data_IF_607748711712
#
_entry.id   IF_607748711712
#
_cell.length_a   1.000
_cell.length_b   1.000
_cell.length_c   1.000
_cell.angle_alpha   90.00
_cell.angle_beta   90.00
_cell.angle_gamma   90.00
#
_symmetry.space_group_name_H-M   'P 1'
#
loop_
_entity.id
_entity.type
_entity.pdbx_description
1 polymer ?
#
# COMPACT_ATOMS: atom_id res chain seq x y z
N UNK A 1 13.53 46.71 -15.86
CA UNK A 1 14.00 45.73 -15.81
C UNK A 1 12.86 45.32 -14.86
N UNK A 2 11.94 43.87 -15.24
CA UNK A 2 11.14 43.31 -14.17
C UNK A 2 11.38 42.25 -14.04
N UNK A 3 11.62 42.37 -12.78
CA UNK A 3 12.43 41.00 -11.92
C UNK A 3 11.07 40.40 -12.27
N UNK A 4 11.50 39.01 -12.44
CA UNK A 4 10.66 37.96 -12.84
C UNK A 4 10.59 37.29 -11.59
N UNK A 5 9.50 37.74 -10.79
CA UNK A 5 9.02 37.11 -9.31
C UNK A 5 9.12 35.59 -9.83
N UNK A 6 10.12 34.94 -9.80
CA UNK A 6 9.67 33.38 -9.25
C UNK A 6 8.90 33.37 -8.44
N UNK A 7 7.92 32.89 -8.79
CA UNK A 7 6.76 32.71 -8.26
C UNK A 7 7.28 30.99 -7.62
N UNK A 8 7.51 31.08 -6.30
CA UNK A 8 8.09 30.30 -5.70
C UNK A 8 6.67 29.64 -5.16
N UNK A 9 6.67 28.79 -6.04
CA UNK A 9 5.58 27.69 -5.84
C UNK A 9 5.41 27.77 -4.65
N UNK A 10 4.85 27.72 -3.59
CA UNK A 10 5.35 27.21 -2.28
C UNK A 10 4.83 25.52 -2.52
N UNK A 11 5.50 25.00 -2.12
CA UNK A 11 4.64 23.95 -2.45
C UNK A 11 3.53 23.00 -1.82
N UNK A 12 2.62 22.95 -2.35
CA UNK A 12 1.43 22.42 -2.37
C UNK A 12 1.44 21.25 -1.18
N UNK A 13 1.10 21.61 0.05
CA UNK A 13 1.33 21.23 0.76
C UNK A 13 -0.61 20.90 1.88
N UNK A 14 -0.73 19.63 1.70
CA UNK A 14 -1.64 19.13 2.65
C UNK A 14 -2.26 19.99 3.88
N UNK A 15 -3.07 20.74 4.33
CA UNK A 15 -3.29 20.92 5.88
C UNK A 15 -2.72 20.51 6.59
N UNK A 16 -1.93 20.72 7.57
CA UNK A 16 -1.58 19.94 8.77
C UNK A 16 -2.34 19.27 9.74
N UNK A 17 -3.80 20.03 9.54
CA UNK A 17 -5.28 19.67 10.97
C UNK A 17 -6.00 18.65 10.24
N UNK A 18 -5.52 18.33 8.40
CA UNK A 18 -6.32 17.07 7.91
C UNK A 18 -5.25 15.83 7.81
N UNK A 19 -4.05 16.29 8.17
CA UNK A 19 -2.94 15.13 7.83
C UNK A 19 -2.83 14.23 9.11
N UNK A 20 -2.99 14.92 10.11
CA UNK A 20 -2.70 14.18 11.77
C UNK A 20 -3.52 13.31 11.78
N UNK A 21 -4.88 13.37 11.52
CA UNK A 21 -5.98 11.72 11.61
C UNK A 21 -5.83 11.22 10.47
N UNK A 22 -5.34 11.78 9.09
CA UNK A 22 -4.94 10.62 8.40
C UNK A 22 -3.76 9.90 8.38
N UNK A 23 -2.87 9.95 9.31
CA UNK A 23 -1.38 9.64 9.70
C UNK A 23 -1.96 8.17 11.02
N UNK A 24 -2.98 8.57 11.51
CA UNK A 24 -3.32 7.84 12.60
C UNK A 24 -4.38 6.61 11.88
N UNK A 25 -5.26 7.40 11.02
CA UNK A 25 -5.66 5.76 9.77
C UNK A 25 -4.80 5.35 9.38
N UNK A 26 -3.75 5.56 8.76
CA UNK A 26 -3.13 5.11 8.20
C UNK A 26 -1.77 4.37 8.98
N UNK A 27 -1.44 4.95 9.88
CA UNK A 27 -0.76 3.28 11.29
C UNK A 27 -1.48 2.63 11.31
N UNK A 28 -2.90 2.86 11.89
CA UNK A 28 -3.95 1.73 12.44
C UNK A 28 -3.78 0.51 11.17
N UNK A 29 -4.30 0.75 10.02
CA UNK A 29 -4.42 0.19 8.69
C UNK A 29 -2.82 -0.63 8.30
N UNK A 30 -1.88 -0.25 8.84
CA UNK A 30 -0.64 -0.77 9.20
C UNK A 30 -0.36 -1.60 9.65
N UNK A 31 -1.00 -1.26 10.82
CA UNK A 31 -0.75 -2.51 11.77
C UNK A 31 -1.83 -3.77 11.81
N UNK A 32 -3.29 -3.33 11.62
CA UNK A 32 -4.20 -4.06 10.67
C UNK A 32 -3.08 -5.37 9.57
N UNK A 33 -2.90 -4.61 8.48
CA UNK A 33 -1.78 -5.41 7.48
C UNK A 33 -1.11 -6.40 8.19
N UNK A 34 -0.11 -5.82 9.21
CA UNK A 34 1.28 -6.57 9.44
C UNK A 34 0.28 -7.62 10.37
N UNK A 35 -0.48 -7.44 10.92
CA UNK A 35 -1.18 -8.76 11.37
C UNK A 35 -1.89 -9.40 10.44
N UNK A 36 -2.52 -9.25 10.11
CA UNK A 36 -3.36 -10.28 8.87
C UNK A 36 -2.05 -10.91 8.53
N UNK A 37 -0.99 -10.38 7.48
CA UNK A 37 0.08 -11.26 6.98
C UNK A 37 1.00 -12.32 7.75
N UNK A 38 0.87 -11.77 9.43
CA UNK A 38 1.54 -12.88 10.63
C UNK A 38 0.34 -14.31 10.17
N UNK A 39 -0.85 -13.95 11.05
CA UNK A 39 -2.52 -14.59 10.53
C UNK A 39 -2.14 -15.79 9.11
N UNK A 40 -1.82 -15.02 8.34
CA UNK A 40 -1.94 -15.73 7.03
C UNK A 40 -0.40 -16.92 6.85
N UNK A 41 0.63 -16.55 7.22
CA UNK A 41 2.24 -16.75 7.49
C UNK A 41 1.87 -18.19 7.95
N UNK A 42 0.99 -17.65 9.80
CA UNK A 42 0.49 -18.99 10.82
C UNK A 42 -0.07 -20.12 9.98
N UNK A 43 -1.09 -20.07 8.54
CA UNK A 43 -2.05 -20.93 8.49
C UNK A 43 -1.24 -21.64 7.01
N UNK A 44 -0.62 -20.88 6.51
CA UNK A 44 0.25 -21.64 5.58
C UNK A 44 0.46 -23.15 5.72
N UNK A 45 -0.15 -23.92 4.61
CA UNK A 45 0.11 -25.25 4.90
C UNK A 45 1.31 -25.84 4.49
N UNK A 46 2.26 -25.04 3.58
CA UNK A 46 3.62 -25.18 3.63
C UNK A 46 4.90 -24.81 4.28
N UNK A 47 4.03 -24.46 5.70
CA UNK A 47 5.05 -24.46 6.64
C UNK A 47 5.34 -25.34 6.83
N UNK A 48 4.19 -26.29 7.36
CA UNK A 48 4.66 -27.84 7.98
C UNK A 48 4.91 -28.38 7.05
N UNK A 49 5.81 -28.39 6.09
CA UNK A 49 5.99 -29.96 5.05
C UNK A 49 6.53 -30.85 5.52
N UNK A 50 6.66 -31.25 7.09
CA UNK A 50 7.21 -32.31 7.89
C UNK A 50 6.24 -33.37 7.88
N UNK A 51 4.55 -32.51 8.35
CA UNK A 51 3.43 -33.37 8.35
C UNK A 51 2.75 -33.98 7.38
N UNK A 52 3.06 -33.67 5.83
CA UNK A 52 2.16 -33.49 4.22
C UNK A 52 3.18 -34.61 3.75
N UNK A 53 4.31 -34.97 4.56
CA UNK A 53 5.36 -36.29 3.39
C UNK A 53 4.70 -37.19 3.44
N UNK A 54 3.94 -37.73 4.47
CA UNK A 54 3.73 -39.16 4.84
C UNK A 54 2.65 -39.86 3.97
N UNK A 55 1.86 -39.15 3.55
CA UNK A 55 0.29 -39.22 3.24
C UNK A 55 -0.37 -38.62 2.52
N UNK A 56 0.60 -38.19 1.33
CA UNK A 56 0.06 -37.11 0.21
C UNK A 56 -0.54 -37.83 -1.08
N UNK A 57 -1.83 -38.03 -1.16
CA UNK A 57 -2.33 -38.93 -2.26
C UNK A 57 -2.46 -37.40 -3.19
N UNK A 58 -1.92 -38.14 -4.83
CA UNK A 58 -2.31 -37.06 -5.71
C UNK A 58 -3.24 -35.70 -5.86
N UNK A 59 -4.50 -35.89 -5.35
CA UNK A 59 -5.38 -34.95 -5.48
C UNK A 59 -5.33 -34.53 -4.27
N UNK A 60 -4.78 -34.44 -3.48
CA UNK A 60 -4.58 -33.81 -1.70
C UNK A 60 -3.13 -32.66 -1.99
N UNK A 61 -2.38 -33.13 -3.23
CA UNK A 61 -1.35 -32.34 -3.32
C UNK A 61 -1.32 -31.19 -4.20
N UNK A 62 -2.56 -31.32 -5.30
CA UNK A 62 -2.63 -30.55 -5.83
C UNK A 62 -3.95 -29.31 -5.54
N UNK A 63 -4.85 -29.84 -4.24
CA UNK A 63 -5.69 -28.58 -3.32
C UNK A 63 -4.58 -28.24 -2.78
N UNK A 64 -3.82 -28.51 -1.79
CA UNK A 64 -2.60 -28.12 -0.98
C UNK A 64 -1.91 -26.96 -2.03
N UNK A 65 -0.96 -27.66 -3.14
CA UNK A 65 -0.46 -26.30 -4.40
C UNK A 65 -1.53 -25.22 -4.43
N UNK A 66 -2.70 -25.51 -4.80
CA UNK A 66 -3.88 -24.73 -4.93
C UNK A 66 -4.33 -23.54 -3.76
N UNK A 67 -3.96 -23.81 -2.89
CA UNK A 67 -4.23 -23.46 -1.70
C UNK A 67 -3.33 -22.51 -1.26
N UNK A 68 -1.72 -23.13 -1.63
CA UNK A 68 -0.55 -22.29 -1.54
C UNK A 68 -0.49 -21.28 -2.11
N UNK A 69 -1.29 -21.45 -3.99
CA UNK A 69 -0.89 -20.53 -4.76
C UNK A 69 -1.81 -19.53 -4.32
N UNK A 70 -3.00 -19.41 -3.88
CA UNK A 70 -3.91 -18.82 -3.41
C UNK A 70 -3.28 -17.66 -2.09
N UNK A 71 -3.18 -18.35 -1.30
CA UNK A 71 -2.25 -18.10 0.03
C UNK A 71 -1.50 -16.83 -0.35
N UNK A 72 -0.11 -17.18 -1.16
CA UNK A 72 0.75 -16.57 -1.84
C UNK A 72 0.76 -15.24 -2.74
N UNK A 73 -0.59 -15.17 -3.14
CA UNK A 73 -0.91 -14.35 -3.84
C UNK A 73 -1.80 -12.97 -3.08
N UNK A 74 -2.61 -13.84 -1.83
CA UNK A 74 -2.98 -12.67 -0.89
C UNK A 74 -2.28 -12.17 0.02
N UNK A 75 -0.84 -12.73 0.24
CA UNK A 75 0.27 -12.72 0.93
C UNK A 75 1.35 -11.58 0.18
N UNK A 76 1.28 -11.71 -1.21
CA UNK A 76 1.88 -10.41 -2.29
C UNK A 76 0.83 -9.16 -2.07
N UNK A 77 -0.29 -9.20 -1.97
CA UNK A 77 -1.41 -8.03 -2.32
C UNK A 77 -1.44 -7.30 -0.82
N UNK A 78 -1.25 -8.00 0.10
CA UNK A 78 -1.04 -7.21 1.53
C UNK A 78 0.24 -6.68 1.87
N UNK A 79 1.38 -7.28 0.98
CA UNK A 79 2.78 -6.77 1.00
C UNK A 79 3.06 -5.72 0.24
N UNK A 80 2.11 -5.60 -0.88
CA UNK A 80 2.06 -4.29 -1.92
C UNK A 80 1.52 -3.17 -1.21
N UNK A 81 -0.12 -3.39 -0.39
CA UNK A 81 -0.45 -2.87 0.74
C UNK A 81 0.18 -1.86 1.65
N UNK A 82 0.65 -3.02 2.47
CA UNK A 82 1.83 -2.31 3.52
C UNK A 82 2.78 -2.08 2.87
N UNK A 83 3.29 -1.36 1.72
CA UNK A 83 4.60 -0.89 1.16
C UNK A 83 3.85 0.59 0.84
N UNK A 84 2.75 0.44 -0.18
CA UNK A 84 1.63 1.87 -0.33
C UNK A 84 1.57 2.27 1.27
N UNK A 85 1.41 1.81 1.93
CA UNK A 85 0.87 2.44 3.33
C UNK A 85 1.82 3.20 4.01
N UNK A 86 2.97 2.18 4.03
CA UNK A 86 4.56 2.66 4.36
C UNK A 86 4.88 4.43 3.88
N UNK A 87 4.05 3.74 2.12
CA UNK A 87 5.10 5.06 1.24
C UNK A 87 4.32 6.23 1.70
N UNK A 88 3.00 6.14 1.78
CA UNK A 88 1.93 7.06 2.00
C UNK A 88 2.75 8.02 3.63
N UNK A 89 2.95 7.38 4.00
CA UNK A 89 3.32 7.76 6.12
C UNK A 89 4.74 8.73 5.83
N UNK A 90 5.52 8.28 5.41
CA UNK A 90 7.05 8.87 5.08
C UNK A 90 6.39 9.98 4.53
N UNK A 91 5.94 9.77 3.20
CA UNK A 91 5.51 11.46 2.76
C UNK A 91 4.79 12.50 3.25
N UNK A 92 4.27 11.98 4.34
CA UNK A 92 3.32 12.75 5.41
C UNK A 92 4.58 13.08 6.35
N UNK A 93 5.37 12.33 6.60
CA UNK A 93 6.91 12.94 7.41
C UNK A 93 7.66 13.75 6.90
N UNK A 94 7.54 14.14 5.30
CA UNK A 94 8.61 14.78 4.75
C UNK A 94 7.41 16.07 3.81
N UNK A 95 6.54 16.19 4.29
CA UNK A 95 5.63 17.16 4.03
C UNK A 95 4.90 16.92 2.52
N UNK A 96 5.09 16.36 1.77
CA UNK A 96 4.81 15.54 0.35
C UNK A 96 3.34 14.88 0.14
N UNK A 97 2.85 14.44 1.41
CA UNK A 97 1.64 14.16 1.31
C UNK A 97 0.39 14.63 0.62
N UNK A 98 -0.33 14.05 -0.36
CA UNK A 98 -1.52 14.70 -1.04
C UNK A 98 -1.12 15.02 -2.46
N UNK A 99 0.59 15.38 -2.56
CA UNK A 99 0.94 15.39 -4.11
C UNK A 99 1.65 14.36 -4.94
N UNK A 100 1.26 13.99 -6.17
CA UNK A 100 1.28 12.97 -7.13
C UNK A 100 2.76 13.41 -7.01
N UNK A 101 3.39 11.93 -7.20
CA UNK A 101 4.77 10.95 -7.27
C UNK A 101 5.59 11.80 -8.76
N UNK A 102 4.41 11.71 -9.81
CA UNK A 102 4.74 11.68 -10.59
C UNK A 102 5.08 13.02 -11.91
N UNK A 103 3.65 13.79 -11.34
CA UNK A 103 3.55 14.73 -11.93
C UNK A 103 3.83 15.76 -11.05
N UNK A 104 3.22 15.81 -9.49
CA UNK A 104 3.76 16.41 -8.72
C UNK A 104 2.52 17.76 -8.67
N UNK A 105 1.46 17.34 -9.40
CA UNK A 105 -0.02 17.64 -8.98
C UNK A 105 -0.29 17.39 -7.53
N UNK A 106 -1.41 17.75 -7.13
CA UNK A 106 -2.00 17.61 -5.73
C UNK A 106 -3.10 16.85 -6.15
N UNK A 107 -3.38 15.43 -5.52
CA UNK A 107 -4.54 14.56 -5.52
C UNK A 107 -5.52 14.86 -5.14
N UNK A 108 -6.46 14.39 -6.04
CA UNK A 108 -8.20 14.83 -5.79
C UNK A 108 -8.49 14.45 -4.02
N UNK A 109 -8.97 15.26 -3.41
CA UNK A 109 -9.23 15.39 -2.02
C UNK A 109 -10.13 14.15 -1.94
N UNK A 110 -10.96 13.62 -2.86
CA UNK A 110 -11.61 12.67 -2.73
C UNK A 110 -11.56 11.56 -2.97
N UNK A 111 -10.71 11.47 -3.83
CA UNK A 111 -9.63 10.46 -3.84
C UNK A 111 -8.91 9.75 -2.26
N UNK A 112 -8.40 10.94 -1.61
CA UNK A 112 -7.28 11.22 -0.73
C UNK A 112 -8.46 10.33 0.85
N UNK A 113 -9.82 11.04 0.66
CA UNK A 113 -10.74 10.33 1.56
C UNK A 113 -11.12 8.58 1.45
N UNK A 114 -10.88 8.67 -0.15
CA UNK A 114 -11.59 6.99 -0.57
C UNK A 114 -10.46 5.86 -0.15
N UNK A 115 -9.14 6.82 -0.36
CA UNK A 115 -8.15 6.03 -0.52
C UNK A 115 -6.77 6.57 -0.16
N UNK A 116 -6.39 6.82 1.29
CA UNK A 116 -5.22 7.56 2.15
C UNK A 116 -3.82 7.13 2.05
N UNK A 117 -4.15 5.82 1.08
CA UNK A 117 -2.87 5.49 0.92
C UNK A 117 -2.15 5.64 -0.52
N UNK A 118 -2.58 6.89 -1.45
CA UNK A 118 -2.64 7.19 -2.37
C UNK A 118 -1.61 8.04 -2.78
N UNK A 119 -0.48 7.63 -3.47
CA UNK A 119 0.63 8.50 -3.33
C UNK A 119 0.67 9.12 -5.17
N UNK A 120 -0.48 8.51 -5.83
CA UNK A 120 -0.53 9.12 -7.24
C UNK A 120 -1.70 9.85 -7.62
N UNK A 121 -1.53 10.39 -8.68
CA UNK A 121 -3.54 10.99 -9.18
C UNK A 121 -3.97 9.98 -10.02
N UNK A 122 -4.86 10.11 -10.45
CA UNK A 122 -5.76 9.15 -10.92
C UNK A 122 -5.16 9.01 -12.56
N UNK A 123 -4.62 10.26 -13.19
CA UNK A 123 -4.27 10.17 -14.47
C UNK A 123 -2.58 8.90 -14.51
N UNK A 124 -1.92 9.36 -13.42
CA UNK A 124 -0.51 8.99 -13.53
C UNK A 124 -0.95 7.29 -13.40
N UNK A 125 -1.64 6.96 -12.61
CA UNK A 125 -1.73 5.63 -12.18
C UNK A 125 -2.46 4.77 -13.10
N UNK A 126 -3.50 5.29 -14.32
CA UNK A 126 -4.03 4.89 -15.36
C UNK A 126 -2.96 4.95 -16.17
N UNK A 127 -1.90 5.60 -16.30
CA UNK A 127 -0.73 5.85 -16.96
C UNK A 127 0.59 4.38 -16.71
N UNK A 128 0.40 4.19 -15.53
CA UNK A 128 1.53 2.93 -15.18
C UNK A 128 0.85 1.60 -15.52
N UNK A 129 -0.66 1.88 -15.26
CA UNK A 129 -1.30 0.30 -15.33
C UNK A 129 -1.46 -0.28 -16.88
N UNK A 130 -1.19 0.84 -17.90
CA UNK A 130 -0.77 0.65 -19.27
C UNK A 130 0.17 -0.13 -19.14
#
# INVERSE_FOLDING_TARGET
MVKKEENKKQPLRFPANLVAPIAGILRSSLKKLEFRKKEISKEDPFIDKSRVLDNASPDTDAEEQFGHAITSAIREQIDRQIIQTRKALTRIKIGKYGICEDCGNMIDTDRLMAYPEATLCKGCKAKREK
#
